data_IF_232987707105
#
_entry.id   IF_232987707105
#
_cell.length_a   1.000
_cell.length_b   1.000
_cell.length_c   1.000
_cell.angle_alpha   90.00
_cell.angle_beta   90.00
_cell.angle_gamma   90.00
#
_symmetry.space_group_name_H-M   'P 1'
#
loop_
_entity.id
_entity.type
_entity.pdbx_description
1 polymer ?
#
# COMPACT_ATOMS: atom_id res chain seq x y z
N UNK A 1 30.48 46.52 -48.89
CA UNK A 1 31.10 44.71 -48.44
C UNK A 1 31.34 44.55 -46.70
N UNK A 2 30.65 43.70 -46.02
CA UNK A 2 31.22 42.84 -44.58
C UNK A 2 30.30 43.79 -43.82
N UNK A 3 29.00 43.11 -43.42
CA UNK A 3 27.95 43.62 -41.98
C UNK A 3 28.62 42.36 -41.09
N UNK A 4 29.48 43.05 -39.46
CA UNK A 4 29.67 42.52 -39.06
C UNK A 4 28.87 41.89 -38.24
N UNK A 5 28.30 40.99 -37.86
CA UNK A 5 27.24 40.25 -37.46
C UNK A 5 27.89 39.94 -36.22
N UNK A 6 27.70 40.88 -34.96
CA UNK A 6 27.82 40.94 -33.08
C UNK A 6 27.32 39.56 -32.62
N UNK A 7 28.16 38.54 -32.32
CA UNK A 7 27.70 37.21 -31.31
C UNK A 7 28.03 37.84 -29.95
N UNK A 8 27.28 37.62 -29.08
CA UNK A 8 27.16 38.03 -28.03
C UNK A 8 27.67 36.46 -27.52
N UNK A 9 28.57 36.77 -26.51
CA UNK A 9 29.53 36.21 -25.45
C UNK A 9 28.42 35.21 -24.70
N UNK A 10 28.60 34.00 -24.34
CA UNK A 10 28.45 33.00 -23.12
C UNK A 10 29.70 33.84 -22.45
N UNK A 11 28.91 33.67 -20.86
CA UNK A 11 29.90 32.87 -19.74
C UNK A 11 29.41 33.36 -18.10
N UNK A 12 29.23 32.62 -17.56
CA UNK A 12 29.04 32.70 -16.43
C UNK A 12 28.11 33.21 -15.01
N UNK A 13 27.02 32.39 -14.58
CA UNK A 13 26.05 32.36 -13.47
C UNK A 13 26.60 30.73 -13.18
N UNK A 14 27.88 30.71 -12.21
CA UNK A 14 28.25 29.58 -11.21
C UNK A 14 27.01 29.35 -10.08
N UNK A 15 26.98 28.14 -9.58
CA UNK A 15 26.48 28.28 -8.04
C UNK A 15 25.77 28.55 -7.53
N UNK A 16 24.59 28.07 -7.89
CA UNK A 16 23.15 28.05 -6.79
C UNK A 16 23.34 26.83 -5.70
N UNK A 17 23.86 26.83 -4.57
CA UNK A 17 23.90 25.94 -3.44
C UNK A 17 21.89 25.11 -3.72
N UNK A 18 22.43 23.78 -3.81
CA UNK A 18 21.47 22.30 -3.36
C UNK A 18 21.27 22.31 -1.98
N UNK A 19 20.58 23.46 -1.37
CA UNK A 19 19.85 22.91 -0.16
C UNK A 19 19.69 21.62 0.01
N UNK A 20 20.25 20.86 1.10
CA UNK A 20 19.34 19.37 1.75
C UNK A 20 18.29 20.45 2.41
N UNK A 21 17.06 19.74 2.14
CA UNK A 21 16.06 20.23 3.05
C UNK A 21 15.63 18.87 3.90
N UNK A 22 15.10 18.53 4.67
CA UNK A 22 14.98 17.48 5.76
C UNK A 22 13.60 18.43 6.14
N UNK A 23 12.55 17.79 5.84
CA UNK A 23 10.68 18.25 6.64
C UNK A 23 10.51 16.98 7.79
N UNK A 24 11.38 17.07 8.73
CA UNK A 24 10.19 16.05 9.36
C UNK A 24 8.93 17.03 9.88
N UNK A 25 8.04 16.06 9.91
CA UNK A 25 7.08 16.27 10.56
C UNK A 25 6.54 15.50 11.84
N UNK A 26 6.79 16.18 12.92
CA UNK A 26 6.68 15.13 14.29
C UNK A 26 5.44 15.80 14.51
N UNK A 27 4.36 15.53 14.25
CA UNK A 27 2.61 15.71 15.05
C UNK A 27 2.74 15.29 16.08
N UNK A 28 3.31 15.32 17.54
CA UNK A 28 2.73 14.83 18.49
C UNK A 28 1.41 14.01 19.07
N UNK A 29 0.85 13.28 18.88
CA UNK A 29 -0.07 12.34 19.68
C UNK A 29 0.39 11.19 20.73
N UNK A 30 0.66 11.22 22.14
CA UNK A 30 0.97 10.15 23.00
C UNK A 30 -0.24 9.60 23.27
N UNK A 31 -0.18 8.50 23.74
CA UNK A 31 -0.92 7.57 24.56
C UNK A 31 -1.57 6.13 23.90
N UNK A 32 -1.20 4.82 23.79
CA UNK A 32 -1.34 3.97 23.85
C UNK A 32 -0.81 2.85 23.21
N UNK A 33 0.25 2.31 24.27
CA UNK A 33 0.88 0.79 23.91
C UNK A 33 0.28 -0.46 23.35
N UNK A 34 0.56 -0.24 21.86
CA UNK A 34 0.82 -1.91 21.67
C UNK A 34 1.45 -1.64 20.04
N UNK A 35 2.82 -2.14 20.14
CA UNK A 35 3.26 -2.59 18.83
C UNK A 35 2.67 -2.90 17.78
N UNK A 36 1.57 -2.40 16.76
CA UNK A 36 0.88 -3.15 15.71
C UNK A 36 1.90 -4.53 15.15
N UNK A 37 1.57 -5.18 15.60
CA UNK A 37 2.25 -6.27 15.01
C UNK A 37 2.27 -6.33 13.06
N UNK A 38 3.34 -5.15 12.88
CA UNK A 38 3.06 -4.77 11.17
C UNK A 38 2.99 -5.61 10.17
N UNK A 39 1.41 -5.39 10.17
CA UNK A 39 0.99 -6.32 8.97
C UNK A 39 1.59 -5.91 7.65
N UNK A 40 2.44 -6.66 7.06
CA UNK A 40 3.25 -6.55 5.89
C UNK A 40 3.51 -8.06 5.24
N UNK A 41 2.84 -7.07 4.07
CA UNK A 41 2.94 -8.24 2.55
C UNK A 41 4.24 -8.58 2.37
N UNK A 42 4.69 -9.82 1.78
CA UNK A 42 6.26 -10.02 1.46
C UNK A 42 6.26 -9.18 0.22
N UNK A 43 7.59 -8.74 0.56
CA UNK A 43 8.24 -8.27 -0.23
C UNK A 43 8.91 -8.73 -1.66
N UNK A 44 9.03 -8.33 -2.67
CA UNK A 44 10.04 -8.90 -3.72
C UNK A 44 10.98 -9.00 -3.74
N UNK A 45 12.02 -9.81 -4.21
CA UNK A 45 13.27 -9.80 -4.46
C UNK A 45 13.80 -8.27 -5.78
N UNK A 46 14.18 -8.23 -5.14
CA UNK A 46 15.05 -6.69 -5.87
C UNK A 46 16.72 -6.96 -6.48
N UNK A 47 16.62 -7.91 -7.07
CA UNK A 47 18.41 -7.98 -7.54
C UNK A 47 18.78 -6.87 -8.40
N UNK A 48 19.51 -6.25 -8.33
CA UNK A 48 19.98 -4.77 -9.10
C UNK A 48 20.07 -4.81 -10.69
N UNK A 49 19.39 -4.33 -11.27
CA UNK A 49 19.82 -4.36 -12.89
C UNK A 49 20.97 -3.76 -13.24
N UNK A 50 22.31 -4.33 -13.57
CA UNK A 50 23.44 -3.91 -14.33
C UNK A 50 22.61 -2.33 -14.91
N UNK A 51 23.06 -1.70 -15.00
CA UNK A 51 22.36 -0.16 -15.75
C UNK A 51 23.85 -0.59 -16.66
N UNK A 52 23.84 -0.60 -18.00
CA UNK A 52 24.27 -0.10 -18.83
C UNK A 52 24.25 1.06 -19.29
N UNK A 53 25.73 1.76 -20.28
CA UNK A 53 25.68 3.56 -20.49
C UNK A 53 24.15 3.59 -21.40
N UNK A 54 23.32 4.11 -21.04
CA UNK A 54 22.28 4.45 -21.92
C UNK A 54 22.16 5.98 -22.84
N UNK A 55 22.12 5.55 -23.74
CA UNK A 55 22.09 7.01 -24.89
C UNK A 55 21.39 8.37 -24.19
N UNK A 56 22.25 9.74 -24.20
CA UNK A 56 21.87 10.91 -23.80
C UNK A 56 20.11 10.90 -24.35
N UNK A 57 19.04 11.31 -23.69
CA UNK A 57 17.86 11.53 -24.09
C UNK A 57 17.98 12.53 -24.19
N UNK A 58 16.56 13.86 -25.11
CA UNK A 58 16.26 14.88 -25.14
C UNK A 58 16.03 14.91 -23.43
N UNK A 59 15.52 16.23 -22.74
CA UNK A 59 15.41 16.90 -21.55
C UNK A 59 14.12 16.35 -21.25
N UNK A 60 13.24 17.05 -22.56
CA UNK A 60 11.69 17.00 -22.61
C UNK A 60 11.57 15.40 -22.35
N UNK A 61 11.72 14.51 -23.01
CA UNK A 61 12.05 12.71 -23.09
C UNK A 61 11.71 12.61 -21.69
N UNK A 62 13.20 12.80 -21.14
CA UNK A 62 13.39 12.64 -19.62
C UNK A 62 12.70 12.97 -18.85
N UNK A 63 12.00 14.13 -19.06
CA UNK A 63 10.88 14.78 -17.91
C UNK A 63 9.53 13.94 -18.19
N UNK A 64 8.89 13.98 -19.33
CA UNK A 64 7.71 13.04 -19.62
C UNK A 64 7.80 11.62 -19.07
N UNK A 65 8.89 10.88 -19.24
CA UNK A 65 9.08 9.27 -18.40
C UNK A 65 9.14 9.40 -17.08
N UNK A 66 9.91 10.70 -16.43
CA UNK A 66 9.67 10.91 -15.08
C UNK A 66 8.39 10.98 -14.85
N UNK A 67 7.82 11.75 -15.17
CA UNK A 67 6.13 12.15 -14.70
C UNK A 67 5.19 10.90 -14.88
N UNK A 68 5.44 10.29 -15.22
CA UNK A 68 4.92 8.79 -15.95
C UNK A 68 5.56 8.05 -14.80
N UNK A 69 6.53 7.64 -14.40
CA UNK A 69 6.58 6.92 -13.40
C UNK A 69 6.24 7.48 -11.96
N UNK A 70 6.29 8.51 -11.58
CA UNK A 70 5.93 9.16 -10.25
C UNK A 70 4.44 8.63 -10.25
N UNK A 71 3.22 8.48 -11.40
CA UNK A 71 2.16 8.09 -11.40
C UNK A 71 1.79 6.71 -11.43
N UNK A 72 2.68 6.37 -11.95
CA UNK A 72 2.90 4.71 -11.21
C UNK A 72 3.01 4.56 -10.21
N UNK A 73 4.36 5.02 -10.09
CA UNK A 73 5.06 4.64 -8.48
C UNK A 73 3.58 4.93 -7.58
N UNK A 74 3.32 6.16 -7.63
CA UNK A 74 2.10 6.10 -6.57
C UNK A 74 1.13 5.47 -6.80
N UNK A 75 0.45 5.08 -8.10
CA UNK A 75 -0.38 4.07 -7.98
C UNK A 75 -0.09 2.34 -7.90
N UNK A 76 0.98 1.94 -7.73
CA UNK A 76 1.73 1.08 -6.90
C UNK A 76 1.32 1.27 -5.42
N UNK A 77 1.78 2.23 -5.22
CA UNK A 77 1.83 2.66 -3.45
C UNK A 77 0.44 2.55 -2.82
N UNK A 78 -0.39 3.24 -3.78
CA UNK A 78 -2.06 3.43 -2.67
C UNK A 78 -2.33 1.97 -3.17
N UNK A 79 -2.17 1.10 -4.17
CA UNK A 79 -2.38 0.11 -4.71
C UNK A 79 -2.21 -1.30 -3.44
N UNK A 80 -0.45 -1.40 -3.20
CA UNK A 80 -0.05 -2.02 -2.08
C UNK A 80 -0.76 -1.53 -0.26
N UNK A 81 -1.05 -0.14 -0.10
CA UNK A 81 -1.82 -0.08 0.84
C UNK A 81 -3.01 -0.48 1.08
N UNK A 82 -3.88 -0.63 -0.04
CA UNK A 82 -5.59 -1.39 0.11
C UNK A 82 -5.26 -2.54 0.35
N UNK A 83 -4.15 -3.55 -0.21
CA UNK A 83 -3.70 -4.83 0.19
C UNK A 83 -3.49 -5.18 1.81
N UNK A 84 -3.01 -3.98 2.48
CA UNK A 84 -2.30 -3.96 3.46
C UNK A 84 -3.22 -3.72 4.55
N UNK A 85 -4.14 -2.92 3.88
CA UNK A 85 -5.18 -2.38 5.06
C UNK A 85 -6.54 -4.02 5.06
N UNK A 86 -6.75 -4.54 3.73
CA UNK A 86 -7.08 -5.72 3.61
C UNK A 86 -6.47 -6.71 4.39
N UNK A 87 -5.43 -7.39 4.64
CA UNK A 87 -4.70 -8.36 5.45
C UNK A 87 -5.01 -7.99 6.47
N UNK A 88 -4.87 -6.84 7.20
CA UNK A 88 -5.05 -6.10 8.79
C UNK A 88 -6.39 -6.49 9.16
N UNK A 89 -7.44 -6.51 8.00
CA UNK A 89 -8.78 -6.63 8.50
C UNK A 89 -9.15 -8.29 8.72
N UNK A 90 -8.71 -8.78 7.55
CA UNK A 90 -8.47 -10.49 8.03
C UNK A 90 -8.29 -11.11 8.90
N UNK A 91 -6.59 -10.51 9.58
CA UNK A 91 -6.15 -11.09 10.54
C UNK A 91 -7.24 -10.89 11.87
N UNK A 92 -7.59 -9.64 12.22
CA UNK A 92 -8.34 -9.31 13.28
C UNK A 92 -9.94 -10.11 13.39
N UNK A 93 -9.89 -10.40 12.05
CA UNK A 93 -11.75 -11.35 12.32
C UNK A 93 -11.09 -12.64 12.54
N UNK A 94 -10.04 -13.36 11.88
CA UNK A 94 -9.85 -14.67 12.61
C UNK A 94 -9.16 -14.75 13.79
N UNK A 95 -8.71 -13.87 14.37
CA UNK A 95 -8.69 -13.65 15.94
C UNK A 95 -9.79 -13.25 16.50
N UNK A 96 -10.76 -12.76 16.07
CA UNK A 96 -12.05 -12.75 17.06
C UNK A 96 -12.86 -14.22 17.01
N UNK A 97 -12.57 -15.34 15.86
CA UNK A 97 -13.09 -16.42 15.78
C UNK A 97 -12.26 -17.55 16.38
N UNK A 98 -11.26 -17.25 16.42
CA UNK A 98 -10.23 -17.92 17.73
C UNK A 98 -10.03 -17.86 19.45
N UNK A 99 -10.86 -16.34 19.51
CA UNK A 99 -10.91 -15.93 20.98
C UNK A 99 -11.65 -17.01 21.82
N UNK A 100 -12.24 -17.75 21.44
CA UNK A 100 -13.66 -18.71 21.53
C UNK A 100 -12.89 -20.17 22.01
N UNK A 101 -11.40 -20.41 21.78
CA UNK A 101 -11.11 -21.98 21.70
C UNK A 101 -9.16 -21.59 21.54
N UNK A 102 -8.97 -22.22 22.92
CA UNK A 102 -6.96 -22.34 22.86
C UNK A 102 -6.73 -22.81 21.26
N UNK A 103 -6.16 -22.32 20.23
CA UNK A 103 -5.49 -22.68 19.53
C UNK A 103 -4.05 -21.83 18.97
N UNK A 104 -3.27 -22.23 19.79
CA UNK A 104 -2.20 -21.32 19.58
C UNK A 104 -1.45 -21.65 17.52
N UNK A 105 -2.39 -20.70 16.68
CA UNK A 105 -1.51 -20.76 15.45
C UNK A 105 -0.46 -19.91 15.06
N UNK A 106 0.59 -20.43 16.09
CA UNK A 106 1.65 -19.14 15.20
C UNK A 106 2.04 -19.27 14.27
N UNK A 107 1.61 -17.66 13.61
CA UNK A 107 1.37 -16.97 12.38
C UNK A 107 2.86 -17.22 11.69
N UNK A 108 2.65 -18.01 10.86
CA UNK A 108 3.92 -18.27 9.72
C UNK A 108 4.55 -16.79 9.24
N UNK A 109 6.11 -16.82 9.70
CA UNK A 109 6.77 -15.26 9.45
C UNK A 109 7.03 -15.35 8.00
N UNK A 110 6.44 -16.14 7.70
CA UNK A 110 6.06 -16.21 5.57
C UNK A 110 4.55 -15.21 5.09
N UNK A 111 5.00 -13.64 5.33
CA UNK A 111 4.32 -12.67 5.15
C UNK A 111 3.09 -12.97 3.79
N UNK A 112 2.06 -12.56 3.97
CA UNK A 112 1.23 -13.15 2.62
C UNK A 112 1.38 -12.68 1.12
N UNK A 113 1.52 -13.19 0.34
CA UNK A 113 0.96 -12.88 -1.12
C UNK A 113 -0.39 -12.70 -1.61
N UNK A 114 -0.21 -11.42 -2.26
CA UNK A 114 -1.28 -11.08 -2.65
C UNK A 114 -2.66 -11.32 -3.35
N UNK A 115 -2.00 -12.84 -3.78
CA UNK A 115 -2.90 -13.85 -4.28
C UNK A 115 -3.70 -14.45 -2.63
N UNK A 116 -2.86 -14.68 -1.88
CA UNK A 116 -3.27 -15.20 -0.75
C UNK A 116 -4.04 -14.50 -0.12
N UNK A 117 -3.99 -13.16 -0.08
CA UNK A 117 -4.82 -12.10 0.42
C UNK A 117 -5.98 -11.98 -0.04
N UNK A 118 -6.22 -12.10 -1.90
CA UNK A 118 -7.40 -12.10 -2.49
C UNK A 118 -8.88 -13.42 -2.04
N UNK A 119 -7.90 -14.62 -1.60
CA UNK A 119 -8.37 -15.82 -1.51
C UNK A 119 -8.90 -15.63 -0.08
N UNK A 120 -8.07 -15.38 1.01
CA UNK A 120 -8.54 -15.40 2.56
C UNK A 120 -9.53 -14.48 2.36
N UNK A 121 -9.25 -13.08 2.06
CA UNK A 121 -10.74 -12.26 1.75
C UNK A 121 -11.92 -13.03 1.00
N UNK A 122 -12.02 -13.80 0.28
CA UNK A 122 -12.82 -14.53 -1.06
C UNK A 122 -13.59 -15.64 0.39
N UNK A 123 -12.74 -16.12 0.79
CA UNK A 123 -13.34 -17.20 2.16
C UNK A 123 -14.40 -16.38 3.15
N UNK A 124 -13.45 -15.55 3.64
CA UNK A 124 -13.90 -15.24 4.74
C UNK A 124 -15.75 -13.85 4.54
N UNK A 125 -15.72 -13.48 3.15
CA UNK A 125 -16.71 -13.06 2.59
C UNK A 125 -17.55 -14.28 2.34
N UNK A 126 -17.74 -15.40 2.07
CA UNK A 126 -18.39 -16.56 1.94
C UNK A 126 -19.08 -16.81 2.94
N UNK A 127 -18.09 -17.62 4.62
CA UNK A 127 -18.54 -17.29 5.71
C UNK A 127 -19.30 -16.34 6.51
N UNK A 128 -18.73 -15.13 6.22
CA UNK A 128 -19.66 -14.47 6.79
C UNK A 128 -21.14 -14.03 6.53
N UNK A 129 -21.17 -14.27 5.01
CA UNK A 129 -22.44 -14.69 4.30
C UNK A 129 -23.22 -15.97 4.72
N UNK A 130 -22.75 -16.77 5.06
CA UNK A 130 -23.93 -18.38 5.57
C UNK A 130 -23.79 -17.92 7.15
N UNK A 131 -23.07 -17.23 7.72
CA UNK A 131 -23.47 -16.68 9.12
C UNK A 131 -24.69 -16.13 9.54
N UNK A 132 -24.74 -14.43 8.43
CA UNK A 132 -25.25 -13.33 8.05
C UNK A 132 -27.05 -14.86 7.70
N UNK A 133 -26.81 -15.50 6.85
CA UNK A 133 -28.06 -16.08 6.55
C UNK A 133 -28.85 -16.77 7.83
N UNK A 134 -27.54 -17.44 8.68
CA UNK A 134 -27.84 -18.25 9.68
C UNK A 134 -28.97 -17.08 10.93
N UNK A 135 -28.12 -16.31 11.19
CA UNK A 135 -28.30 -15.29 12.18
C UNK A 135 -29.99 -14.71 11.79
N UNK A 136 -30.32 -14.49 9.89
CA UNK A 136 -31.28 -14.12 9.72
C UNK A 136 -32.45 -14.93 9.56
N UNK A 137 -32.06 -16.36 9.79
CA UNK A 137 -33.16 -17.43 9.90
C UNK A 137 -33.57 -17.08 11.21
N UNK A 138 -32.81 -17.79 12.37
CA UNK A 138 -32.52 -17.59 14.06
C UNK A 138 -33.87 -16.41 13.83
N UNK A 139 -33.39 -14.71 13.63
CA UNK A 139 -33.97 -13.78 13.90
C UNK A 139 -35.51 -14.00 13.31
N UNK A 140 -35.66 -14.10 12.56
CA UNK A 140 -37.09 -14.72 11.95
C UNK A 140 -38.15 -15.97 12.79
N UNK A 141 -37.33 -16.69 13.01
CA UNK A 141 -37.87 -17.83 13.92
C UNK A 141 -38.71 -17.24 15.16
N UNK A 142 -37.68 -16.48 15.58
CA UNK A 142 -37.56 -15.78 16.94
C UNK A 142 -39.12 -15.11 17.05
N UNK A 143 -39.21 -13.75 15.67
CA UNK A 143 -40.09 -13.14 15.69
C UNK A 143 -41.49 -13.67 15.35
N UNK A 144 -41.38 -14.66 14.54
CA UNK A 144 -42.44 -15.61 14.55
C UNK A 144 -43.16 -16.06 15.98
N UNK A 145 -42.15 -16.44 16.58
CA UNK A 145 -42.53 -17.01 17.77
C UNK A 145 -43.40 -15.70 19.02
N UNK A 146 -42.40 -14.90 18.93
CA UNK A 146 -43.00 -13.81 19.49
C UNK A 146 -44.42 -13.29 19.17
N UNK A 147 -44.95 -13.05 17.79
CA UNK A 147 -46.05 -12.75 17.30
C UNK A 147 -47.28 -13.69 17.05
N UNK A 148 -47.39 -14.69 18.29
CA UNK A 148 -47.91 -15.78 18.25
C UNK A 148 -48.93 -15.02 19.73
N UNK A 149 -48.77 -13.81 20.01
CA UNK A 149 -49.34 -13.57 21.14
C UNK A 149 -49.84 -12.29 20.98
#
# INVERSE_FOLDING_TARGET
MNQAKALPPALTAGLLERRDSTMSNEESLVGLEKTPTQVKMRSASRRPKKVGKKPALPAHVVQARQCHNDVEKQYRTRLKQKFERLLAVLQASKVKDESGGEGDSEAPDCGYSRGEVLDFARQRILALEEENRRLSDQVQHLDRRFTIV
#
